data_IF_952948186780
#
_entry.id   IF_952948186780
#
_cell.length_a   1.000
_cell.length_b   1.000
_cell.length_c   1.000
_cell.angle_alpha   90.00
_cell.angle_beta   90.00
_cell.angle_gamma   90.00
#
_symmetry.space_group_name_H-M   'P 1'
#
loop_
_entity.id
_entity.type
_entity.pdbx_description
1 polymer ?
#
# COMPACT_ATOMS: atom_id res chain seq x y z
N UNK A 1 -1.86 11.48 -30.16
CA UNK A 1 -1.45 10.12 -29.57
C UNK A 1 -0.04 10.28 -28.90
N UNK A 2 0.32 10.77 -28.06
CA UNK A 2 1.70 10.62 -27.78
C UNK A 2 1.87 9.26 -27.49
N UNK A 3 2.68 8.71 -28.06
CA UNK A 3 3.64 7.39 -28.11
C UNK A 3 4.00 7.57 -26.48
N UNK A 4 3.95 7.12 -25.22
CA UNK A 4 4.65 6.90 -24.16
C UNK A 4 5.64 5.25 -24.27
N UNK A 5 6.55 6.45 -23.99
CA UNK A 5 8.08 6.11 -23.87
C UNK A 5 7.67 4.24 -23.08
N UNK A 6 7.67 3.05 -23.44
CA UNK A 6 7.37 1.85 -22.62
C UNK A 6 8.90 2.17 -21.36
N UNK A 7 8.75 3.12 -20.52
CA UNK A 7 9.27 2.87 -18.88
C UNK A 7 9.64 2.06 -18.63
N UNK A 8 10.99 1.00 -18.75
CA UNK A 8 10.80 -0.38 -18.07
C UNK A 8 10.70 0.33 -16.55
N UNK A 9 9.51 -0.12 -15.89
CA UNK A 9 8.86 -0.36 -14.66
C UNK A 9 7.90 -2.19 -13.97
N UNK A 10 8.58 -1.68 -12.92
CA UNK A 10 8.11 -3.20 -12.03
C UNK A 10 6.61 -2.86 -11.73
N UNK A 11 5.60 -3.84 -12.50
CA UNK A 11 4.53 -4.21 -11.84
C UNK A 11 4.90 -5.02 -10.43
N UNK A 12 4.35 -4.49 -9.48
CA UNK A 12 3.84 -5.53 -7.83
C UNK A 12 2.82 -6.09 -8.57
N UNK A 13 2.86 -7.88 -8.53
CA UNK A 13 2.26 -8.60 -8.11
C UNK A 13 2.14 -9.44 -7.25
N UNK A 14 3.22 -9.36 -6.03
CA UNK A 14 2.52 -9.81 -4.73
C UNK A 14 3.76 -9.17 -3.65
N UNK A 15 3.20 -9.11 -2.47
CA UNK A 15 4.01 -8.04 -1.19
C UNK A 15 3.96 -9.55 -0.01
N UNK A 16 5.34 -9.98 0.35
CA UNK A 16 5.02 -11.04 1.77
C UNK A 16 5.88 -10.34 3.00
N UNK A 17 5.16 -9.88 3.95
CA UNK A 17 5.72 -9.88 5.10
C UNK A 17 5.96 -10.51 6.42
N UNK A 18 6.29 -10.71 7.67
CA UNK A 18 6.85 -11.60 8.42
C UNK A 18 7.37 -10.21 9.33
N UNK A 19 6.99 -10.66 10.84
CA UNK A 19 7.92 -10.32 11.70
C UNK A 19 7.90 -8.51 12.22
N UNK A 20 6.75 -8.17 11.94
CA UNK A 20 6.86 -6.55 12.04
C UNK A 20 5.67 -6.28 13.40
N UNK A 21 5.40 -5.74 14.48
CA UNK A 21 4.44 -5.84 15.26
C UNK A 21 3.70 -7.30 15.38
N UNK A 22 2.58 -7.43 15.36
CA UNK A 22 1.16 -8.88 15.18
C UNK A 22 1.59 -9.50 14.27
N UNK A 23 2.50 -9.18 13.02
CA UNK A 23 2.49 -9.69 11.89
C UNK A 23 3.12 -11.14 11.59
N UNK A 24 2.42 -12.22 11.29
CA UNK A 24 2.90 -13.11 11.24
C UNK A 24 3.35 -13.67 10.19
N UNK A 25 2.65 -14.38 9.08
CA UNK A 25 3.25 -14.52 7.93
C UNK A 25 1.96 -13.43 6.85
N UNK A 26 1.90 -13.06 6.02
CA UNK A 26 0.76 -12.16 5.11
C UNK A 26 1.60 -12.16 3.88
N UNK A 27 0.90 -12.82 2.76
CA UNK A 27 1.04 -12.39 1.67
C UNK A 27 -0.11 -11.65 0.73
N UNK A 28 0.06 -10.71 -0.05
CA UNK A 28 -1.20 -9.53 -0.64
C UNK A 28 -0.86 -9.67 -1.96
N UNK A 29 -1.75 -10.14 -2.92
CA UNK A 29 -1.64 -10.34 -4.31
C UNK A 29 -2.26 -9.23 -4.94
N UNK A 30 -1.74 -8.60 -6.08
CA UNK A 30 -2.24 -7.62 -6.87
C UNK A 30 -2.66 -7.66 -8.06
N UNK A 31 -3.74 -8.91 -8.32
CA UNK A 31 -4.92 -9.17 -9.38
C UNK A 31 -5.37 -8.55 -10.04
N UNK A 32 -5.79 -7.16 -9.27
CA UNK A 32 -6.64 -6.11 -9.46
C UNK A 32 -6.42 -4.51 -9.31
N UNK A 33 -6.69 -3.79 -9.80
CA UNK A 33 -6.23 -2.43 -9.72
C UNK A 33 -6.48 -1.79 -8.27
N UNK A 34 -7.41 -2.68 -7.44
CA UNK A 34 -8.10 -2.40 -5.77
C UNK A 34 -7.77 -4.07 -5.50
N UNK A 35 -6.82 -3.81 -4.21
CA UNK A 35 -7.08 -5.30 -3.37
C UNK A 35 -7.43 -4.25 -1.92
N UNK A 36 -8.16 -5.44 -1.13
CA UNK A 36 -8.83 -4.56 0.39
C UNK A 36 -8.48 -5.76 1.07
N UNK A 37 -8.27 -5.36 2.16
CA UNK A 37 -7.86 -5.73 3.41
C UNK A 37 -9.00 -5.68 4.99
N UNK A 38 -9.71 -6.64 4.63
CA UNK A 38 -11.19 -6.42 5.64
C UNK A 38 -10.36 -7.49 6.88
N UNK A 39 -11.56 -6.77 8.12
CA UNK A 39 -11.51 -7.66 9.02
C UNK A 39 -11.81 -6.59 10.19
N UNK A 40 -12.26 -6.84 11.39
CA UNK A 40 -12.50 -6.00 12.30
C UNK A 40 -11.46 -5.17 13.19
N UNK A 41 -11.61 -4.20 13.62
CA UNK A 41 -10.70 -3.03 13.75
C UNK A 41 -10.06 -4.02 15.47
N UNK A 42 -8.72 -3.89 15.20
CA UNK A 42 -7.41 -4.41 16.53
C UNK A 42 -7.08 -5.36 15.81
N UNK A 43 -7.41 -6.08 14.05
CA UNK A 43 -6.91 -7.15 13.75
C UNK A 43 -5.68 -7.17 12.96
N UNK A 44 -5.22 -5.72 13.15
CA UNK A 44 -3.78 -5.06 12.84
C UNK A 44 -3.43 -5.01 11.41
N UNK A 45 -4.50 -4.73 10.89
CA UNK A 45 -4.94 -4.03 9.18
C UNK A 45 -3.94 -3.01 8.98
N UNK A 46 -3.65 -2.09 9.84
CA UNK A 46 -2.81 -0.95 9.73
C UNK A 46 -1.48 -1.41 10.04
N UNK A 47 -1.20 -2.28 10.50
CA UNK A 47 0.49 -2.44 11.08
C UNK A 47 1.03 -3.32 9.97
N UNK A 48 -0.01 -3.84 8.90
CA UNK A 48 0.24 -4.80 7.35
C UNK A 48 0.76 -3.23 6.63
N UNK A 49 -0.06 -3.16 6.30
CA UNK A 49 0.49 -1.51 5.76
C UNK A 49 1.56 -1.08 6.21
N UNK A 50 1.60 -0.43 7.33
CA UNK A 50 2.95 -0.04 7.93
C UNK A 50 4.41 -1.29 7.91
N UNK A 51 3.93 -2.28 8.01
CA UNK A 51 5.21 -3.46 7.61
C UNK A 51 5.55 -3.30 6.00
N UNK A 52 4.54 -3.09 5.18
CA UNK A 52 4.63 -2.79 3.68
C UNK A 52 5.45 -2.00 3.54
N UNK A 53 4.69 -0.25 3.93
CA UNK A 53 5.86 0.80 3.75
C UNK A 53 7.21 0.76 4.45
N UNK A 54 7.22 -0.19 5.48
CA UNK A 54 8.55 -0.30 6.01
C UNK A 54 9.72 -1.04 5.63
N UNK A 55 9.22 -2.11 5.01
CA UNK A 55 10.05 -2.64 3.76
C UNK A 55 10.40 -1.51 2.86
N UNK A 56 9.55 -1.49 2.00
CA UNK A 56 10.31 -0.22 1.07
C UNK A 56 10.92 0.82 1.39
N UNK A 57 10.65 1.40 2.60
CA UNK A 57 11.08 2.25 3.37
C UNK A 57 12.84 2.32 3.19
N UNK A 58 12.87 0.45 4.11
CA UNK A 58 14.27 0.16 4.33
C UNK A 58 15.28 -0.01 3.33
N UNK A 59 15.02 -0.74 1.81
CA UNK A 59 15.43 -0.72 0.91
C UNK A 59 15.66 0.68 0.46
N UNK A 60 15.11 1.65 0.26
CA UNK A 60 15.67 3.11 0.23
C UNK A 60 16.87 3.66 1.44
N UNK A 61 16.67 3.33 2.86
CA UNK A 61 17.52 3.79 3.75
C UNK A 61 18.91 3.92 3.48
N UNK A 62 19.81 4.86 3.58
CA UNK A 62 20.95 4.35 3.86
C UNK A 62 21.58 3.37 5.43
N UNK A 63 23.33 3.33 5.54
CA UNK A 63 23.43 2.30 6.69
C UNK A 63 22.79 2.60 7.95
N UNK A 64 23.11 4.15 8.26
CA UNK A 64 22.93 4.69 9.75
C UNK A 64 21.09 4.43 9.88
N UNK A 65 20.20 4.95 9.04
CA UNK A 65 19.00 5.17 9.08
C UNK A 65 18.30 3.19 9.16
N UNK A 66 19.18 2.62 8.87
CA UNK A 66 18.91 0.87 8.65
C UNK A 66 19.27 0.70 9.87
N UNK A 67 20.43 0.65 10.65
CA UNK A 67 20.79 0.68 12.04
C UNK A 67 19.81 0.85 12.85
N UNK A 68 19.34 2.47 12.97
CA UNK A 68 17.94 2.66 13.64
C UNK A 68 16.57 2.06 13.38
N UNK A 69 16.21 1.84 11.91
CA UNK A 69 15.04 1.35 11.96
C UNK A 69 15.05 -0.62 12.42
N UNK A 70 16.06 -0.97 12.82
CA UNK A 70 15.82 -2.14 13.04
C UNK A 70 16.04 -2.34 14.54
N UNK A 71 16.43 -0.92 15.23
CA UNK A 71 16.31 -0.79 16.59
C UNK A 71 15.12 -0.42 16.82
N UNK A 72 14.07 0.24 15.75
CA UNK A 72 12.99 1.13 16.06
C UNK A 72 12.11 -0.08 17.00
N UNK A 73 12.28 0.39 18.50
CA UNK A 73 10.70 -0.69 19.57
C UNK A 73 9.67 -0.57 19.33
N UNK A 74 8.93 0.52 18.71
CA UNK A 74 7.57 -0.06 18.48
C UNK A 74 7.21 -0.75 17.00
N UNK A 75 8.19 -1.21 16.43
CA UNK A 75 7.91 -2.12 15.04
C UNK A 75 7.78 -3.57 15.49
N UNK A 76 8.86 -3.83 16.52
CA UNK A 76 9.80 -5.00 17.15
C UNK A 76 8.47 -5.61 17.12
N UNK A 77 8.12 -7.06 16.93
CA UNK A 77 6.91 -7.85 17.59
C UNK A 77 7.43 -8.43 19.31
N UNK A 78 6.56 -7.85 19.91
CA UNK A 78 6.03 -8.26 21.49
C UNK A 78 4.75 -9.20 21.24
N UNK A 79 4.41 -9.90 20.85
CA UNK A 79 3.70 -11.41 21.18
C UNK A 79 4.39 -11.79 21.47
N UNK A 80 4.17 -12.84 22.45
CA UNK A 80 4.73 -13.93 22.74
C UNK A 80 4.74 -14.90 21.57
N UNK A 81 3.83 -15.47 20.72
CA UNK A 81 3.83 -16.40 19.57
C UNK A 81 4.67 -15.95 18.54
N UNK A 82 5.55 -14.62 18.22
CA UNK A 82 5.92 -14.17 17.13
C UNK A 82 7.29 -13.77 17.91
N UNK A 83 7.84 -13.59 19.13
CA UNK A 83 9.10 -13.00 19.85
C UNK A 83 10.08 -13.65 19.28
N UNK A 84 11.10 -12.85 19.06
CA UNK A 84 12.61 -13.19 18.51
C UNK A 84 12.26 -13.56 16.90
N UNK A 85 11.09 -13.19 16.01
CA UNK A 85 10.85 -13.69 14.60
C UNK A 85 11.42 -12.21 13.91
N UNK A 86 12.46 -12.84 13.05
CA UNK A 86 12.97 -11.73 11.89
C UNK A 86 11.85 -10.94 10.92
N UNK A 87 12.26 -9.66 11.01
CA UNK A 87 11.36 -9.19 9.57
C UNK A 87 11.87 -9.93 8.39
N UNK A 88 10.54 -9.76 7.67
CA UNK A 88 10.69 -10.55 6.28
C UNK A 88 10.23 -9.54 5.05
N UNK A 89 10.84 -9.52 4.20
CA UNK A 89 10.16 -8.88 3.07
C UNK A 89 10.42 -9.08 1.63
N UNK A 90 9.26 -9.41 1.03
CA UNK A 90 9.33 -10.32 -0.24
C UNK A 90 8.58 -8.95 -1.00
N UNK A 91 9.18 -8.96 -2.57
CA UNK A 91 8.38 -8.52 -3.61
C UNK A 91 8.08 -8.99 -4.71
N UNK A 92 7.28 -9.93 -5.23
CA UNK A 92 6.95 -10.18 -6.74
C UNK A 92 6.53 -9.25 -7.44
N UNK A 93 7.44 -8.97 -8.90
CA UNK A 93 7.02 -8.17 -9.82
C UNK A 93 7.51 -8.66 -11.48
N UNK A 94 6.30 -7.91 -11.79
CA UNK A 94 7.10 -8.56 -13.18
C UNK A 94 7.47 -6.98 -14.06
N UNK A 95 8.20 -7.45 -15.39
CA UNK A 95 9.34 -5.89 -15.97
C UNK A 95 9.44 -7.18 -17.61
N UNK A 96 9.87 -6.43 -18.23
CA UNK A 96 10.60 -6.88 -19.76
C UNK A 96 11.82 -6.80 -19.55
N UNK A 97 12.58 -7.92 -19.37
CA UNK A 97 14.17 -7.79 -19.37
C UNK A 97 14.39 -8.40 -20.91
N UNK A 98 15.71 -8.40 -21.30
CA UNK A 98 16.09 -8.66 -22.76
C UNK A 98 15.01 -9.39 -23.58
N UNK A 99 13.26 -8.10 -23.41
CA UNK A 99 12.59 -8.30 -24.55
C UNK A 99 12.03 -9.59 -24.34
N UNK A 100 11.97 -10.05 -22.54
CA UNK A 100 11.07 -11.46 -22.68
C UNK A 100 10.76 -10.68 -21.24
N UNK A 101 9.32 -11.25 -21.15
CA UNK A 101 8.51 -11.16 -19.70
C UNK A 101 9.20 -11.77 -18.81
N UNK A 102 9.54 -11.36 -17.71
CA UNK A 102 9.95 -12.16 -16.49
C UNK A 102 9.41 -11.80 -15.13
N UNK A 103 9.23 -12.42 -13.98
CA UNK A 103 8.91 -12.59 -12.87
C UNK A 103 10.15 -12.38 -12.31
N UNK A 104 10.60 -11.21 -11.01
CA UNK A 104 11.55 -10.68 -10.33
C UNK A 104 10.76 -11.20 -8.96
N UNK A 105 12.02 -11.45 -8.13
CA UNK A 105 11.68 -11.86 -6.86
C UNK A 105 12.39 -11.67 -5.90
N UNK A 106 12.39 -10.66 -5.22
CA UNK A 106 13.24 -9.62 -4.89
C UNK A 106 12.75 -9.53 -2.93
N UNK A 107 14.07 -10.52 -2.33
CA UNK A 107 13.53 -10.14 -0.19
C UNK A 107 14.99 -9.99 -0.25
N UNK A 108 14.72 -10.16 1.89
CA UNK A 108 15.31 -9.67 2.75
C UNK A 108 14.92 -10.11 4.05
N UNK A 109 16.01 -10.40 5.08
CA UNK A 109 15.65 -10.82 6.48
C UNK A 109 16.45 -9.95 7.31
N UNK A 110 16.47 -9.40 8.43
CA UNK A 110 17.08 -8.94 9.33
C UNK A 110 16.62 -8.98 10.82
N UNK A 111 17.03 -9.46 11.69
CA UNK A 111 16.91 -9.45 13.14
C UNK A 111 16.82 -8.06 14.03
N UNK A 112 16.16 -7.99 14.63
CA UNK A 112 15.52 -7.02 15.80
C UNK A 112 16.57 -6.61 16.98
N UNK A 113 16.60 -5.21 17.27
CA UNK A 113 17.71 -5.35 18.06
C UNK A 113 17.00 -5.78 19.50
N UNK A 114 17.71 -6.97 20.28
CA UNK A 114 17.27 -7.51 21.51
C UNK A 114 18.82 -6.83 22.26
N UNK A 115 18.23 -7.26 23.82
CA UNK A 115 19.33 -7.18 24.77
C UNK A 115 20.66 -7.64 24.22
N UNK A 116 20.88 -8.85 24.04
CA UNK A 116 22.00 -9.88 23.52
C UNK A 116 22.36 -10.33 21.86
N UNK A 117 21.37 -9.37 21.30
CA UNK A 117 21.09 -9.91 19.61
C UNK A 117 21.57 -8.50 18.50
N UNK A 118 22.60 -8.52 18.27
CA UNK A 118 23.33 -7.04 17.19
C UNK A 118 22.00 -7.08 15.92
N UNK A 119 21.60 -6.40 15.56
CA UNK A 119 21.45 -5.79 14.01
C UNK A 119 21.94 -6.26 13.07
N UNK A 120 21.30 -6.97 12.12
CA UNK A 120 21.80 -7.44 11.28
C UNK A 120 21.18 -8.08 9.77
N UNK A 121 21.18 -8.10 8.96
CA UNK A 121 20.40 -8.30 7.47
C UNK A 121 21.43 -9.70 7.30
N UNK A 122 20.23 -11.22 7.81
CA UNK A 122 20.40 -12.20 7.70
C UNK A 122 20.48 -12.85 6.59
N UNK A 123 19.54 -12.29 5.47
CA UNK A 123 19.27 -12.66 4.07
C UNK A 123 19.17 -11.94 3.13
N UNK A 124 19.42 -12.15 1.86
CA UNK A 124 18.91 -11.15 0.78
C UNK A 124 18.75 -11.86 -0.46
N UNK A 125 17.84 -11.55 -1.21
CA UNK A 125 17.91 -12.66 -2.37
C UNK A 125 17.12 -11.76 -3.68
N UNK A 126 17.70 -11.94 -4.66
CA UNK A 126 16.87 -11.62 -5.86
C UNK A 126 17.43 -12.86 -7.08
N UNK A 127 15.98 -13.47 -7.24
CA UNK A 127 15.89 -14.45 -8.20
C UNK A 127 14.97 -14.00 -9.20
N UNK A 128 15.30 -14.50 -10.62
CA UNK A 128 14.30 -14.13 -11.93
C UNK A 128 14.10 -15.43 -12.46
N UNK A 129 12.67 -15.25 -13.39
CA UNK A 129 11.93 -16.78 -14.08
C UNK A 129 11.43 -16.10 -15.43
N UNK A 130 11.79 -16.72 -16.45
CA UNK A 130 10.76 -16.14 -17.44
C UNK A 130 9.03 -16.19 -16.80
N UNK A 131 8.45 -15.29 -17.27
CA UNK A 131 6.93 -15.62 -17.23
C UNK A 131 6.18 -16.62 -18.00
N UNK A 132 6.85 -17.83 -17.50
CA UNK A 132 5.98 -18.91 -18.37
C UNK A 132 5.90 -20.30 -17.36
N UNK A 133 4.76 -21.16 -17.54
CA UNK A 133 4.95 -22.21 -16.53
C UNK A 133 5.82 -23.45 -16.61
N UNK A 134 5.69 -23.77 -15.88
CA UNK A 134 7.38 -25.02 -15.43
C UNK A 134 8.60 -24.07 -15.42
N UNK A 135 9.22 -23.12 -15.65
CA UNK A 135 10.30 -22.16 -15.87
C UNK A 135 10.65 -22.20 -14.17
N UNK A 136 12.08 -22.56 -13.76
CA UNK A 136 12.67 -21.85 -12.68
C UNK A 136 13.66 -20.82 -12.21
N UNK A 137 12.94 -20.37 -11.10
CA UNK A 137 14.33 -19.31 -10.92
C UNK A 137 15.90 -19.20 -11.01
N UNK A 138 16.29 -18.33 -12.03
CA UNK A 138 18.01 -18.23 -11.63
C UNK A 138 18.11 -16.51 -10.23
N UNK A 139 19.20 -17.34 -10.15
CA UNK A 139 19.52 -16.31 -8.56
C UNK A 139 20.26 -15.37 -9.83
N UNK A 140 20.30 -14.31 -8.61
CA UNK A 140 21.33 -13.23 -9.05
C UNK A 140 22.09 -12.59 -8.31
N UNK A 141 21.06 -12.66 -6.82
CA UNK A 141 21.76 -11.94 -5.47
C UNK A 141 21.92 -13.28 -4.69
N UNK A 142 22.50 -13.44 -3.51
CA UNK A 142 22.47 -14.30 -2.53
C UNK A 142 22.89 -14.11 -1.30
N UNK A 143 22.47 -13.36 -0.53
CA UNK A 143 23.33 -13.36 1.07
C UNK A 143 22.89 -13.96 2.12
N UNK A 144 23.97 -14.65 2.71
CA UNK A 144 23.63 -15.29 3.85
C UNK A 144 24.18 -14.33 5.15
N UNK A 145 24.00 -14.44 6.28
CA UNK A 145 24.52 -13.76 7.70
C UNK A 145 26.20 -13.51 7.35
N UNK A 146 27.03 -14.55 6.99
CA UNK A 146 28.32 -14.53 6.88
C UNK A 146 28.87 -13.64 5.47
N UNK A 147 28.17 -14.01 4.15
CA UNK A 147 28.50 -14.25 3.03
C UNK A 147 27.85 -13.33 1.81
N UNK A 148 28.45 -12.76 0.95
CA UNK A 148 27.25 -11.90 -0.26
C UNK A 148 27.98 -12.67 -1.68
N UNK A 149 26.94 -12.95 -2.19
CA UNK A 149 27.32 -13.98 -4.13
C UNK A 149 26.50 -12.85 -4.82
N UNK A 150 27.28 -12.47 -5.79
CA UNK A 150 26.34 -11.97 -6.98
C UNK A 150 26.67 -12.49 -8.55
N UNK A 151 25.78 -12.91 -9.35
CA UNK A 151 25.94 -13.43 -10.68
C UNK A 151 26.66 -12.51 -11.83
N UNK A 152 27.94 -12.98 -12.12
CA UNK A 152 29.00 -11.72 -12.57
C UNK A 152 28.29 -11.85 -14.10
N UNK A 153 27.81 -12.52 -15.45
CA UNK A 153 27.38 -12.96 -16.30
C UNK A 153 26.53 -13.78 -16.25
N UNK A 154 25.35 -13.64 -17.33
CA UNK A 154 24.04 -14.62 -17.76
C UNK A 154 23.95 -16.21 -17.56
N UNK A 155 24.81 -16.54 -18.39
CA UNK A 155 25.26 -17.95 -17.76
C UNK A 155 25.96 -18.57 -16.54
N UNK A 156 26.53 -17.81 -15.70
CA UNK A 156 27.72 -18.73 -14.54
C UNK A 156 26.18 -18.12 -13.50
N UNK A 157 27.12 -18.85 -12.31
CA UNK A 157 26.34 -19.23 -10.76
C UNK A 157 26.55 -17.94 -9.99
N UNK A 158 25.51 -18.01 -9.70
CA UNK A 158 25.59 -16.39 -8.35
C UNK A 158 26.32 -16.99 -7.01
N UNK A 159 27.65 -17.02 -7.70
CA UNK A 159 28.86 -17.68 -6.47
C UNK A 159 30.20 -16.47 -6.62
N UNK A 160 30.09 -15.10 -7.03
CA UNK A 160 31.19 -14.41 -6.98
C UNK A 160 30.85 -13.39 -5.69
N UNK A 161 31.51 -14.05 -4.78
CA UNK A 161 31.77 -13.21 -3.45
C UNK A 161 31.61 -11.70 -3.69
N UNK A 162 31.04 -11.08 -2.94
CA UNK A 162 31.38 -9.40 -2.44
C UNK A 162 31.49 -9.02 -0.97
N UNK A 163 32.35 -8.36 -0.18
CA UNK A 163 32.42 -7.72 0.54
C UNK A 163 30.77 -6.58 0.68
N UNK A 164 30.19 -6.55 1.84
CA UNK A 164 28.84 -6.03 2.29
C UNK A 164 28.90 -5.94 4.06
N UNK A 165 28.53 -4.34 4.56
CA UNK A 165 28.13 -4.56 5.70
C UNK A 165 27.14 -5.02 6.47
N UNK A 166 26.87 -5.48 7.75
CA UNK A 166 25.75 -6.39 8.24
C UNK A 166 24.41 -5.69 8.34
N UNK A 167 24.62 -4.35 8.58
CA UNK A 167 23.42 -3.30 7.92
C UNK A 167 23.01 -3.14 6.61
N UNK A 168 23.77 -3.08 5.55
CA UNK A 168 23.16 -2.53 4.12
C UNK A 168 23.04 -3.79 3.23
N UNK A 169 22.05 -3.63 2.19
CA UNK A 169 21.64 -4.86 1.22
C UNK A 169 22.66 -4.82 -0.41
N UNK A 170 22.94 -5.96 -0.83
CA UNK A 170 23.79 -6.02 -1.57
C UNK A 170 22.99 -5.22 -3.21
N UNK A 171 21.86 -5.04 -3.01
CA UNK A 171 20.79 -4.32 -4.53
C UNK A 171 21.82 -2.47 -4.35
N UNK A 172 21.77 -2.65 -2.82
CA UNK A 172 22.36 -0.42 -2.50
C UNK A 172 23.32 -0.39 -3.11
N UNK A 173 24.47 -1.21 -2.48
CA UNK A 173 25.92 -1.22 -3.46
C UNK A 173 25.72 -1.50 -4.79
N UNK A 174 25.07 -2.52 -5.34
CA UNK A 174 24.93 -2.66 -6.71
C UNK A 174 24.43 -1.18 -7.95
N UNK A 175 23.64 -0.35 -6.72
CA UNK A 175 22.99 0.47 -8.00
C UNK A 175 23.71 1.82 -8.48
N UNK A 176 24.84 1.42 -7.95
CA UNK A 176 25.69 2.53 -9.39
C UNK A 176 27.21 1.49 -10.32
N UNK A 177 26.25 -0.34 -10.30
CA UNK A 177 27.86 -0.65 -11.11
C UNK A 177 26.42 -1.06 -12.84
N UNK A 178 26.49 -0.19 -13.25
CA UNK A 178 25.77 -0.12 -14.86
C UNK A 178 26.45 -1.19 -15.70
N UNK A 179 27.90 -1.83 -15.03
CA UNK A 179 28.34 -2.72 -16.16
C UNK A 179 27.70 -4.16 -15.78
N UNK A 180 26.68 -3.88 -14.65
CA UNK A 180 25.60 -5.46 -14.76
C UNK A 180 25.06 -6.17 -15.65
N UNK A 181 24.53 -6.57 -16.31
CA UNK A 181 23.73 -7.15 -17.32
C UNK A 181 21.93 -7.22 -16.61
N UNK A 182 22.00 -6.88 -15.31
CA UNK A 182 20.65 -6.80 -14.27
C UNK A 182 20.69 -5.14 -13.92
N UNK A 183 21.59 -4.58 -13.97
CA UNK A 183 21.32 -3.26 -13.03
C UNK A 183 19.93 -2.71 -13.47
N UNK A 184 19.65 -2.37 -14.81
CA UNK A 184 18.26 -2.04 -14.47
C UNK A 184 17.44 -2.83 -13.73
N UNK A 185 17.24 -3.73 -13.18
CA UNK A 185 16.13 -4.54 -12.25
C UNK A 185 16.53 -4.16 -10.98
N UNK A 186 18.04 -3.88 -10.38
CA UNK A 186 18.38 -2.92 -9.21
C UNK A 186 17.79 -1.81 -8.83
N UNK A 187 18.27 -1.18 -10.48
CA UNK A 187 17.59 0.27 -10.26
C UNK A 187 16.24 0.38 -10.13
N UNK A 188 15.39 -0.23 -10.37
CA UNK A 188 14.15 -0.26 -10.35
C UNK A 188 13.53 -0.66 -8.65
N UNK A 189 14.15 -1.83 -8.67
CA UNK A 189 14.06 -2.00 -7.07
C UNK A 189 14.67 -1.09 -6.37
N UNK A 190 15.58 -0.40 -6.55
CA UNK A 190 16.31 0.94 -5.13
C UNK A 190 14.79 1.85 -5.47
N UNK A 191 14.41 2.17 -6.95
CA UNK A 191 13.42 3.62 -7.20
C UNK A 191 11.93 2.69 -6.45
N UNK A 192 11.57 1.90 -6.50
CA UNK A 192 10.17 1.24 -5.87
C UNK A 192 9.46 2.80 -4.77
N UNK A 193 8.42 2.90 -5.58
CA UNK A 193 8.13 3.93 -4.46
C UNK A 193 6.32 3.09 -3.55
N UNK A 194 6.35 2.83 -2.68
CA UNK A 194 4.88 2.45 -2.24
C UNK A 194 5.01 3.53 -0.70
N UNK A 195 3.57 3.76 -0.83
CA UNK A 195 2.88 4.89 0.37
C UNK A 195 1.70 4.14 1.23
N UNK A 196 1.47 4.32 2.61
CA UNK A 196 0.37 4.11 3.12
C UNK A 196 -0.44 5.65 3.36
N UNK A 197 -1.33 6.06 2.86
CA UNK A 197 -1.93 6.91 3.22
C UNK A 197 -3.30 6.69 4.75
N UNK A 198 -2.67 6.64 6.19
CA UNK A 198 -3.16 6.24 7.03
C UNK A 198 -4.11 7.58 7.56
N UNK A 199 -4.05 9.04 7.36
CA UNK A 199 -4.76 10.05 8.03
C UNK A 199 -5.21 10.69 6.72
N UNK A 200 -6.41 10.80 6.01
CA UNK A 200 -6.87 11.68 5.26
C UNK A 200 -7.54 12.59 6.74
N UNK A 201 -7.71 13.57 6.98
CA UNK A 201 -7.68 14.58 8.11
C UNK A 201 -8.28 15.99 7.36
N UNK A 202 -9.57 16.10 6.38
CA UNK A 202 -9.99 17.34 6.10
C UNK A 202 -9.75 18.27 6.70
N UNK A 203 -9.87 18.59 8.18
CA UNK A 203 -10.20 19.29 9.01
C UNK A 203 -8.45 20.30 9.52
N UNK A 204 -7.42 19.75 8.43
CA UNK A 204 -6.05 20.54 8.69
C UNK A 204 -5.70 20.50 7.18
N UNK A 205 -5.95 19.88 6.25
CA UNK A 205 -5.86 19.90 4.82
C UNK A 205 -6.49 21.21 4.11
N UNK A 206 -7.41 21.41 4.17
CA UNK A 206 -8.53 22.53 3.76
C UNK A 206 -8.74 23.86 4.45
N UNK A 207 -8.49 23.81 5.53
CA UNK A 207 -8.44 25.08 6.11
C UNK A 207 -7.16 26.07 5.77
N UNK A 208 -7.99 27.16 5.93
CA UNK A 208 -6.66 28.30 5.89
C UNK A 208 -5.58 28.63 7.29
N UNK A 209 -4.59 27.91 7.18
CA UNK A 209 -3.46 28.00 8.11
C UNK A 209 -2.65 29.08 7.72
N UNK A 210 -2.21 29.93 8.07
CA UNK A 210 -1.60 31.20 7.84
C UNK A 210 -0.44 31.08 8.90
N UNK A 211 0.51 30.25 7.99
CA UNK A 211 2.01 30.17 8.50
C UNK A 211 3.55 30.07 7.83
N UNK A 212 4.33 30.76 8.33
CA UNK A 212 5.84 30.62 7.28
C UNK A 212 6.18 29.39 7.83
N UNK A 213 6.29 28.59 8.58
CA UNK A 213 6.66 27.11 8.91
C UNK A 213 6.27 26.32 7.66
N UNK A 214 6.93 26.14 6.69
CA UNK A 214 6.87 24.87 5.23
C UNK A 214 7.72 24.17 6.38
N UNK A 215 7.02 23.11 6.91
CA UNK A 215 7.64 22.24 7.11
C UNK A 215 8.46 21.12 5.95
N UNK A 216 9.86 20.74 5.97
CA UNK A 216 10.13 19.75 4.86
C UNK A 216 9.55 18.84 4.96
N UNK A 217 8.62 18.67 3.79
CA UNK A 217 7.38 17.43 3.39
C UNK A 217 8.16 16.46 2.72
N UNK A 218 8.20 15.47 2.91
CA UNK A 218 8.77 13.99 2.11
C UNK A 218 7.71 12.93 1.31
N UNK A 219 6.30 12.94 2.04
CA UNK A 219 5.38 11.98 1.74
C UNK A 219 4.17 12.87 0.93
N UNK A 220 3.53 11.78 0.28
CA UNK A 220 1.77 11.80 -0.13
C UNK A 220 1.24 12.17 0.77
N UNK A 221 1.14 11.62 2.09
CA UNK A 221 0.23 11.79 3.26
C UNK A 221 0.36 12.98 3.92
N UNK A 222 1.99 13.56 3.92
CA UNK A 222 1.98 15.05 4.53
C UNK A 222 1.39 16.03 3.38
N UNK A 223 1.77 15.75 2.29
CA UNK A 223 1.28 16.80 1.45
C UNK A 223 -0.09 16.91 1.41
N UNK A 224 -1.05 15.80 1.67
CA UNK A 224 -2.83 15.41 1.67
C UNK A 224 -2.98 16.25 2.94
N UNK A 225 -2.65 16.33 3.77
CA UNK A 225 -2.70 16.60 5.25
C UNK A 225 -2.61 18.15 5.73
N UNK A 226 -1.44 18.60 4.87
CA UNK A 226 -1.18 20.24 5.56
C UNK A 226 -0.82 20.86 4.23
N UNK A 227 -0.96 20.28 3.08
CA UNK A 227 -0.97 21.36 2.01
C UNK A 227 -2.18 21.19 0.57
N UNK A 228 -3.17 20.46 0.83
CA UNK A 228 -3.55 19.62 -0.41
C UNK A 228 -4.46 21.09 -1.01
N UNK A 229 -4.35 22.34 -0.43
CA UNK A 229 -4.71 23.48 -1.70
C UNK A 229 -3.71 23.94 -2.80
N UNK A 230 -2.64 23.79 -1.94
CA UNK A 230 -1.24 24.08 -2.85
C UNK A 230 -0.66 23.27 -3.89
N UNK A 231 -0.60 22.03 -3.20
CA UNK A 231 -0.83 20.37 -4.29
C UNK A 231 -1.65 20.70 -5.55
N UNK A 232 -3.17 21.26 -5.36
CA UNK A 232 -4.14 21.63 -6.57
C UNK A 232 -3.42 22.22 -7.09
N UNK A 233 -3.55 23.60 -6.53
CA UNK A 233 -2.92 24.61 -7.08
C UNK A 233 -1.54 24.26 -8.27
N UNK A 234 -0.78 23.67 -7.62
CA UNK A 234 0.71 23.40 -8.60
C UNK A 234 0.29 21.77 -9.38
N UNK A 235 -0.74 21.49 -9.30
CA UNK A 235 -1.73 20.48 -9.89
C UNK A 235 -2.10 21.57 -11.64
N UNK A 236 -2.85 22.71 -11.05
CA UNK A 236 -3.50 23.12 -12.06
C UNK A 236 -2.58 24.42 -12.75
N UNK A 237 -0.92 24.66 -12.51
CA UNK A 237 -0.29 25.74 -12.68
C UNK A 237 0.68 24.66 -13.85
N UNK A 238 1.45 24.02 -13.17
CA UNK A 238 2.34 23.16 -13.69
C UNK A 238 1.93 21.94 -14.68
N UNK A 239 0.42 21.04 -14.58
CA UNK A 239 0.04 19.63 -14.50
C UNK A 239 -1.34 20.04 -14.89
N UNK A 240 -1.91 20.72 -16.20
CA UNK A 240 -3.23 21.17 -16.06
C UNK A 240 -4.08 20.06 -16.76
N UNK A 241 -3.35 18.62 -17.30
CA UNK A 241 -4.25 17.69 -17.95
C UNK A 241 -4.58 16.89 -16.49
N UNK A 242 -3.87 17.06 -16.00
CA UNK A 242 -3.95 16.01 -14.15
C UNK A 242 -4.62 16.72 -13.68
N UNK A 243 -4.80 18.04 -13.40
CA UNK A 243 -5.85 19.02 -12.42
C UNK A 243 -7.16 19.00 -13.30
N UNK A 244 -7.05 18.70 -14.87
CA UNK A 244 -8.90 18.55 -15.36
C UNK A 244 -9.28 17.16 -14.93
N UNK A 245 -7.88 16.17 -15.19
CA UNK A 245 -8.43 14.87 -14.67
C UNK A 245 -9.22 14.12 -13.51
N UNK A 246 -8.07 15.30 -12.60
CA UNK A 246 -9.21 15.09 -11.06
C UNK A 246 -10.59 15.86 -10.86
N UNK A 247 -10.47 16.71 -11.25
CA UNK A 247 -11.73 17.56 -11.42
C UNK A 247 -12.86 17.05 -12.01
N UNK A 248 -12.94 16.25 -12.95
CA UNK A 248 -13.67 15.54 -13.61
C UNK A 248 -13.82 14.30 -13.11
N UNK A 249 -13.26 13.46 -12.44
CA UNK A 249 -13.12 12.47 -11.72
C UNK A 249 -13.87 12.63 -10.17
N UNK A 250 -13.75 14.03 -9.66
CA UNK A 250 -14.35 14.81 -8.68
C UNK A 250 -15.86 14.66 -9.04
N UNK A 251 -16.48 15.21 -10.45
CA UNK A 251 -17.20 15.76 -10.78
C UNK A 251 -18.53 14.29 -11.21
N UNK A 252 -17.43 13.35 -11.63
CA UNK A 252 -18.48 12.01 -11.33
C UNK A 252 -19.01 11.49 -10.68
N UNK A 253 -18.61 11.62 -9.49
CA UNK A 253 -18.84 11.07 -7.99
C UNK A 253 -19.71 12.30 -7.41
N UNK A 254 -19.89 13.32 -7.85
CA UNK A 254 -20.67 14.86 -7.30
C UNK A 254 -21.45 15.48 -8.40
N UNK A 255 -22.19 15.19 -9.45
CA UNK A 255 -22.66 15.62 -10.60
C UNK A 255 -23.40 17.19 -10.22
N UNK A 256 -23.91 17.74 -9.22
CA UNK A 256 -24.19 18.36 -8.76
C UNK A 256 -23.00 19.77 -8.52
N UNK A 257 -22.32 19.48 -8.55
CA UNK A 257 -21.26 20.37 -8.79
C UNK A 257 -21.02 20.96 -10.67
N UNK A 258 -20.93 22.04 -10.45
CA UNK A 258 -20.50 22.99 -11.92
C UNK A 258 -19.20 23.33 -12.04
N UNK A 259 -18.23 23.92 -11.12
CA UNK A 259 -17.31 24.21 -10.96
C UNK A 259 -16.62 24.06 -9.62
N UNK A 260 -15.21 23.80 -10.07
CA UNK A 260 -14.32 24.16 -8.83
C UNK A 260 -13.15 24.88 -9.19
N UNK A 261 -12.49 25.64 -8.47
CA UNK A 261 -11.28 26.31 -8.93
C UNK A 261 -10.70 26.37 -7.35
N UNK A 262 -9.41 26.70 -7.82
CA UNK A 262 -8.46 26.72 -6.90
C UNK A 262 -7.30 28.31 -7.54
N UNK A 263 -7.07 29.01 -6.33
CA UNK A 263 -6.52 30.57 -6.15
C UNK A 263 -5.62 30.43 -5.57
N UNK A 264 -4.11 31.59 -5.83
CA UNK A 264 -3.73 31.90 -5.03
C UNK A 264 -3.82 33.18 -4.72
N UNK A 265 -3.71 33.70 -3.50
CA UNK A 265 -4.26 34.91 -2.76
C UNK A 265 -3.43 35.39 -1.90
N UNK A 266 -3.06 36.67 -1.27
CA UNK A 266 -2.66 37.30 -0.62
C UNK A 266 -2.97 37.19 0.98
N UNK A 267 -2.59 36.77 1.59
CA UNK A 267 -3.19 36.84 3.53
C UNK A 267 -3.78 38.28 3.75
N UNK A 268 -3.31 39.46 3.35
CA UNK A 268 -3.35 40.62 3.62
C UNK A 268 -4.95 41.04 2.95
N UNK A 269 -5.14 40.52 1.61
CA UNK A 269 -6.35 40.77 1.10
C UNK A 269 -7.68 40.14 1.65
N UNK A 270 -7.80 38.91 2.76
CA UNK A 270 -8.50 38.40 3.18
C UNK A 270 -8.55 38.50 5.03
N UNK A 271 -7.50 38.75 5.33
CA UNK A 271 -7.47 38.98 6.87
C UNK A 271 -7.21 40.71 6.76
N UNK A 272 -8.31 41.42 7.13
CA UNK A 272 -7.81 42.97 7.28
C UNK A 272 -7.43 43.36 8.90
N UNK A 273 -6.29 43.52 9.30
CA UNK A 273 -6.36 44.13 10.50
C UNK A 273 -4.75 43.08 11.12
N UNK A 274 -4.44 42.28 9.90
CA UNK A 274 -3.17 41.00 10.85
C UNK A 274 -2.16 42.25 11.47
N UNK A 275 -1.72 41.73 12.56
CA UNK A 275 0.06 42.16 13.32
C UNK A 275 0.79 42.47 12.56
N UNK A 276 1.57 43.47 12.15
CA UNK A 276 3.06 43.36 11.59
C UNK A 276 3.86 42.40 11.95
N UNK A 277 3.68 42.44 12.99
CA UNK A 277 5.05 41.48 14.18
C UNK A 277 5.05 40.21 13.83
N UNK A 278 4.24 39.38 13.51
CA UNK A 278 3.83 38.37 13.05
C UNK A 278 4.05 37.47 11.53
N UNK A 279 4.61 36.45 11.94
CA UNK A 279 5.33 35.45 10.68
C UNK A 279 3.96 34.54 10.16
N UNK A 280 3.58 35.89 8.97
CA UNK A 280 2.54 35.26 8.34
C UNK A 280 2.81 34.30 7.14
N UNK A 281 2.75 33.40 6.42
CA UNK A 281 3.16 33.26 5.07
C UNK A 281 2.82 34.12 3.77
N UNK A 282 3.64 34.35 3.11
CA UNK A 282 3.18 35.51 1.89
C UNK A 282 2.52 35.09 0.77
N UNK A 283 1.85 33.73 0.73
CA UNK A 283 0.79 33.08 -0.15
C UNK A 283 0.21 32.02 0.55
N UNK A 284 -1.29 32.17 -0.06
CA UNK A 284 -2.40 31.46 0.44
C UNK A 284 -2.74 30.84 -0.54
N UNK A 285 -3.93 29.58 -0.68
CA UNK A 285 -4.22 28.87 -1.63
C UNK A 285 -6.19 29.10 -1.15
N UNK A 286 -6.88 29.79 -1.41
CA UNK A 286 -8.20 29.44 -1.33
C UNK A 286 -8.81 28.41 -2.78
N UNK A 287 -9.39 27.23 -2.29
CA UNK A 287 -10.47 26.44 -3.69
C UNK A 287 -11.81 27.11 -3.31
N UNK A 288 -12.86 27.01 -4.24
CA UNK A 288 -14.03 27.72 -4.02
C UNK A 288 -14.82 26.24 -5.39
N UNK A 289 -15.90 26.04 -5.23
CA UNK A 289 -16.77 25.24 -5.70
C UNK A 289 -18.20 25.99 -5.51
N UNK A 290 -18.45 25.77 -6.92
CA UNK A 290 -20.08 26.56 -7.52
C UNK A 290 -21.06 24.98 -7.81
N UNK A 291 -22.23 24.99 -6.74
CA UNK A 291 -22.91 23.84 -7.62
C UNK A 291 -24.23 24.32 -8.24
N UNK A 292 -24.78 23.56 -8.90
CA UNK A 292 -25.93 24.17 -9.71
C UNK A 292 -27.27 24.83 -9.36
N UNK A 293 -27.69 24.48 -7.77
CA UNK A 293 -28.84 25.09 -7.15
C UNK A 293 -28.05 26.49 -6.75
N UNK A 294 -26.84 26.57 -6.43
CA UNK A 294 -26.36 27.68 -5.96
C UNK A 294 -26.24 29.43 -6.53
N UNK A 295 -26.42 30.46 -5.78
CA UNK A 295 -26.22 31.44 -6.93
C UNK A 295 -24.81 31.98 -6.74
N UNK A 296 -23.96 31.87 -5.27
CA UNK A 296 -22.69 31.79 -5.30
C UNK A 296 -21.97 30.94 -5.04
N UNK A 297 -20.60 30.92 -5.61
CA UNK A 297 -19.80 29.80 -5.33
C UNK A 297 -19.50 29.97 -3.75
N UNK A 298 -19.23 28.62 -2.75
CA UNK A 298 -18.91 28.47 -1.77
C UNK A 298 -17.04 27.84 -1.69
N UNK A 299 -16.79 28.00 -0.27
CA UNK A 299 -15.40 27.68 -0.08
C UNK A 299 -15.03 26.19 0.22
N UNK A 300 -14.26 25.56 -0.21
CA UNK A 300 -14.19 24.09 -0.66
C UNK A 300 -14.15 23.60 1.26
N UNK A 301 -14.07 23.93 2.20
CA UNK A 301 -14.17 23.60 3.44
C UNK A 301 -15.64 23.55 3.74
N UNK A 302 -16.25 24.45 3.40
CA UNK A 302 -17.56 24.01 3.60
C UNK A 302 -18.68 22.82 3.25
N UNK A 303 -17.95 22.38 2.37
CA UNK A 303 -18.33 20.69 1.91
C UNK A 303 -18.14 19.51 3.13
N UNK A 304 -18.92 18.27 3.19
CA UNK A 304 -19.07 17.75 4.02
C UNK A 304 -17.36 16.98 4.29
N UNK A 305 -17.24 16.32 5.51
CA UNK A 305 -15.46 15.47 5.57
C UNK A 305 -15.68 14.56 4.80
N UNK A 306 -16.54 13.64 4.40
CA UNK A 306 -16.45 12.56 3.47
C UNK A 306 -16.35 13.16 2.22
N UNK A 307 -16.51 14.21 1.62
CA UNK A 307 -17.07 14.99 0.09
C UNK A 307 -14.99 15.39 -0.23
N UNK A 308 -14.54 15.57 0.62
CA UNK A 308 -13.43 16.25 1.12
C UNK A 308 -12.11 15.19 1.37
N UNK A 309 -12.54 14.04 2.04
CA UNK A 309 -11.78 12.92 2.03
C UNK A 309 -11.57 12.41 0.57
N UNK A 310 -12.80 12.34 -0.13
CA UNK A 310 -12.67 11.99 -1.30
C UNK A 310 -12.15 12.71 -2.71
N UNK A 311 -11.97 13.68 -2.01
CA UNK A 311 -10.86 14.69 -2.90
C UNK A 311 -9.42 14.47 -2.49
N UNK A 312 -9.53 14.50 -1.06
CA UNK A 312 -7.94 13.86 -0.98
C UNK A 312 -7.38 13.05 -1.51
N UNK A 313 -8.29 11.40 -1.31
CA UNK A 313 -8.00 10.53 -2.03
C UNK A 313 -7.73 10.59 -3.76
N UNK A 314 -8.70 10.96 -4.59
CA UNK A 314 -8.46 11.28 -5.73
C UNK A 314 -7.04 12.37 -6.11
N UNK A 315 -7.00 13.36 -5.10
CA UNK A 315 -5.52 14.24 -5.28
C UNK A 315 -4.35 13.44 -4.76
N UNK A 316 -4.29 12.73 -4.00
CA UNK A 316 -3.19 11.93 -3.91
C UNK A 316 -2.67 10.64 -4.56
N UNK A 317 -3.72 10.21 -5.11
CA UNK A 317 -3.83 9.05 -6.78
C UNK A 317 -2.99 9.80 -7.63
N UNK A 318 -3.49 11.05 -7.93
CA UNK A 318 -2.69 11.80 -8.96
C UNK A 318 -1.59 11.93 -8.87
N UNK A 319 -1.05 12.59 -7.10
CA UNK A 319 0.38 12.77 -7.09
C UNK A 319 0.90 11.60 -6.96
N UNK A 320 0.52 10.11 -6.70
CA UNK A 320 1.12 8.85 -7.00
C UNK A 320 1.88 8.22 -8.40
N UNK A 321 0.91 8.66 -9.21
CA UNK A 321 1.26 9.11 -10.82
C UNK A 321 1.92 9.62 -11.08
N UNK A 322 2.19 10.77 -10.80
CA UNK A 322 3.23 11.75 -11.24
C UNK A 322 4.22 11.55 -10.46
N UNK A 323 4.67 10.80 -9.18
CA UNK A 323 5.88 10.49 -8.36
C UNK A 323 6.35 9.11 -8.92
N UNK A 324 5.24 8.67 -9.71
CA UNK A 324 5.68 7.14 -10.05
C UNK A 324 5.72 6.07 -8.75
N UNK A 325 4.85 6.33 -8.22
CA UNK A 325 4.20 5.09 -7.31
C UNK A 325 4.08 3.74 -7.87
N UNK A 326 3.83 2.69 -7.74
CA UNK A 326 3.81 1.33 -8.00
C UNK A 326 2.54 0.59 -6.90
N UNK A 327 2.40 1.42 -5.57
CA UNK A 327 1.17 0.43 -4.82
C UNK A 327 1.25 2.57 -3.59
N UNK A 328 -0.13 2.30 -3.68
CA UNK A 328 -0.64 3.37 -2.74
C UNK A 328 -1.68 3.18 -1.93
N UNK A 329 -1.22 2.61 -0.52
CA UNK A 329 -2.66 2.63 0.51
C UNK A 329 -3.66 3.69 1.07
N UNK A 330 -4.83 3.46 1.23
CA UNK A 330 -5.60 4.12 1.73
C UNK A 330 -6.64 3.21 3.02
N UNK A 331 -6.13 4.26 4.35
CA UNK A 331 -6.44 3.20 5.83
C UNK A 331 -7.91 3.88 5.65
N UNK A 332 -9.11 2.84 6.35
CA UNK A 332 -10.31 3.30 6.58
C UNK A 332 -10.93 3.88 5.30
N UNK A 333 -10.93 3.17 3.94
CA UNK A 333 -11.67 4.58 3.23
C UNK A 333 -12.68 4.73 2.82
N UNK A 334 -13.95 3.80 3.86
CA UNK A 334 -15.12 4.25 4.52
C UNK A 334 -15.32 5.56 5.04
N UNK A 335 -14.42 5.38 5.96
CA UNK A 335 -14.58 6.31 7.43
C UNK A 335 -15.77 8.19 6.34
N UNK A 336 -16.09 8.51 7.25
CA UNK A 336 -17.09 9.63 7.40
C UNK A 336 -17.50 9.66 5.33
N UNK A 337 -17.30 8.91 4.90
CA UNK A 337 -18.18 8.86 3.82
C UNK A 337 -19.85 8.11 4.19
N UNK A 338 -20.57 9.08 3.15
CA UNK A 338 -21.69 7.93 2.84
C UNK A 338 -21.95 6.66 1.79
N UNK A 339 -22.63 5.54 2.49
CA UNK A 339 -22.16 4.21 1.94
C UNK A 339 -22.72 4.04 0.29
N UNK A 340 -23.40 5.16 -0.02
CA UNK A 340 -24.25 5.21 -1.86
C UNK A 340 -22.94 5.81 -2.47
N UNK A 341 -22.03 6.90 -1.78
CA UNK A 341 -20.81 7.08 -2.45
C UNK A 341 -19.43 6.06 -2.39
N UNK A 342 -19.21 5.07 -1.98
CA UNK A 342 -18.44 4.23 -1.61
C UNK A 342 -18.34 3.35 -3.23
N UNK A 343 -19.11 2.84 -3.79
CA UNK A 343 -19.52 2.26 -5.19
C UNK A 343 -18.60 3.26 -6.00
N UNK A 344 -18.97 4.34 -5.98
CA UNK A 344 -18.94 5.35 -7.05
C UNK A 344 -17.02 6.23 -7.14
N UNK A 345 -16.60 5.86 -5.80
CA UNK A 345 -15.22 5.68 -5.26
C UNK A 345 -14.23 4.78 -5.90
N UNK A 346 -15.25 3.92 -5.80
CA UNK A 346 -14.30 2.63 -5.87
C UNK A 346 -14.11 2.70 -7.38
N UNK A 347 -14.80 2.73 -8.02
CA UNK A 347 -15.26 2.48 -9.33
C UNK A 347 -13.85 4.05 -10.22
N UNK A 348 -14.10 4.98 -9.62
CA UNK A 348 -13.32 6.65 -9.61
C UNK A 348 -12.02 5.77 -9.69
N UNK A 349 -11.50 5.64 -8.56
CA UNK A 349 -10.05 5.52 -7.95
C UNK A 349 -9.85 4.07 -9.02
N UNK A 350 -10.34 2.97 -8.94
CA UNK A 350 -10.07 1.74 -10.33
C UNK A 350 -9.55 2.99 -11.57
N UNK A 351 -10.59 3.36 -11.96
CA UNK A 351 -10.21 4.10 -13.56
C UNK A 351 -9.14 5.06 -13.47
N UNK A 352 -8.69 5.69 -12.42
CA UNK A 352 -7.80 6.56 -12.24
C UNK A 352 -6.14 5.94 -11.63
N UNK A 353 -6.47 4.73 -11.71
CA UNK A 353 -5.18 4.00 -11.02
C UNK A 353 -4.27 3.71 -11.88
N UNK A 354 -4.59 3.98 -13.34
CA UNK A 354 -3.07 3.66 -14.21
C UNK A 354 -2.23 2.11 -14.08
N UNK A 355 -0.92 2.75 -13.34
CA UNK A 355 0.08 1.81 -13.17
C UNK A 355 0.41 1.67 -11.90
N UNK A 356 -0.72 1.93 -10.95
CA UNK A 356 -0.47 2.38 -9.47
C UNK A 356 -1.37 1.16 -8.53
N UNK A 357 -1.09 0.21 -8.19
CA UNK A 357 -1.96 -0.49 -7.26
C UNK A 357 -2.76 0.29 -6.36
N UNK A 358 -3.93 -0.43 -6.03
CA UNK A 358 -4.21 -0.08 -4.33
C UNK A 358 -4.67 -0.54 -3.69
N UNK A 359 -3.58 -0.34 -2.30
CA UNK A 359 -4.61 -1.43 -1.41
C UNK A 359 -5.18 -0.58 -0.27
N UNK A 360 -6.53 -1.33 0.25
CA UNK A 360 -7.68 -0.43 1.09
C UNK A 360 -7.60 -1.25 2.45
N UNK A 361 -7.35 -0.90 3.36
CA UNK A 361 -8.45 -1.20 4.66
C UNK A 361 -9.83 -0.96 5.40
N UNK A 362 -10.67 -1.86 5.38
CA UNK A 362 -12.61 -1.79 5.67
C UNK A 362 -12.47 -2.71 6.72
N UNK A 363 -12.99 -2.22 7.01
CA UNK A 363 -14.13 -2.69 8.51
C UNK A 363 -15.24 -2.91 8.39
N UNK A 364 -16.07 -1.83 6.99
CA UNK A 364 -17.48 -1.89 7.06
C UNK A 364 -18.06 -2.79 6.15
N UNK A 365 -18.80 -3.42 6.23
CA UNK A 365 -20.21 -3.85 5.06
C UNK A 365 -20.16 -3.60 4.16
N UNK A 366 -20.59 -1.98 3.93
CA UNK A 366 -21.39 -1.42 3.31
C UNK A 366 -19.85 -0.86 2.24
N UNK A 367 -18.95 -1.16 2.15
CA UNK A 367 -17.68 -1.01 1.26
C UNK A 367 -17.33 -2.72 0.73
N UNK A 368 -17.70 -3.50 1.31
CA UNK A 368 -17.40 -4.88 1.02
C UNK A 368 -18.29 -5.23 0.26
N UNK A 369 -19.08 -4.87 0.39
CA UNK A 369 -20.35 -5.35 -0.83
C UNK A 369 -20.56 -5.19 -1.91
N UNK A 370 -19.12 -4.04 -2.12
CA UNK A 370 -19.00 -3.53 -3.38
C UNK A 370 -17.96 -3.74 -4.49
N UNK A 371 -17.27 -4.59 -3.07
CA UNK A 371 -15.80 -5.50 -3.79
C UNK A 371 -15.83 -7.03 -4.79
N UNK A 372 -15.25 -7.44 -5.27
CA UNK A 372 -14.98 -9.04 -5.66
C UNK A 372 -14.32 -9.57 -4.58
N UNK A 373 -15.09 -10.78 -4.10
CA UNK A 373 -14.79 -11.42 -3.59
C UNK A 373 -12.82 -11.47 -3.50
N UNK A 374 -12.30 -12.09 -4.94
CA UNK A 374 -11.13 -12.31 -5.76
C UNK A 374 -9.91 -11.44 -5.04
N UNK A 375 -10.16 -10.10 -4.66
CA UNK A 375 -9.51 -8.83 -4.18
C UNK A 375 -10.09 -8.47 -2.68
N UNK A 376 -10.36 -9.41 -2.48
CA UNK A 376 -10.10 -9.05 -0.83
C UNK A 376 -9.49 -10.14 0.05
N UNK A 377 -8.48 -10.15 0.69
CA UNK A 377 -7.67 -10.41 1.95
C UNK A 377 -8.63 -10.45 3.36
N UNK A 378 -9.14 -11.34 4.27
CA UNK A 378 -9.54 -11.52 4.96
C UNK A 378 -8.68 -11.48 5.76
N UNK A 379 -8.84 -10.82 7.29
CA UNK A 379 -7.85 -11.43 8.71
C UNK A 379 -8.30 -12.82 8.98
N UNK A 380 -7.75 -13.27 8.98
CA UNK A 380 -7.95 -14.54 9.70
C UNK A 380 -7.99 -14.69 11.61
N UNK A 381 -9.43 -15.28 11.68
CA UNK A 381 -9.38 -15.23 13.49
C UNK A 381 -8.63 -15.83 14.30
N UNK A 382 -8.31 -15.96 15.17
CA UNK A 382 -7.34 -16.50 15.59
C UNK A 382 -7.23 -15.98 17.55
N UNK A 383 -7.21 -17.27 18.58
CA UNK A 383 -6.84 -16.64 20.04
C UNK A 383 -5.29 -16.55 20.74
N UNK A 384 -4.98 -16.27 19.57
CA UNK A 384 -2.75 -16.04 19.67
C UNK A 384 -2.86 -14.49 19.82
N UNK A 385 -3.69 -13.54 19.19
CA UNK A 385 -3.48 -11.88 18.85
C UNK A 385 -2.59 -12.18 17.79
N UNK A 386 -2.13 -12.55 16.57
CA UNK A 386 -1.49 -12.48 15.68
C UNK A 386 -2.33 -11.87 14.38
N UNK A 387 -1.50 -11.10 13.58
CA UNK A 387 -2.55 -10.55 12.25
C UNK A 387 -1.90 -11.98 11.43
N UNK A 388 -2.87 -12.43 10.70
CA UNK A 388 -2.85 -12.49 9.19
C UNK A 388 -3.67 -12.60 8.83
N UNK A 389 -3.68 -12.32 7.07
CA UNK A 389 -4.89 -12.46 6.21
C UNK A 389 -4.51 -12.89 4.75
N UNK A 390 -5.41 -13.68 4.75
CA UNK A 390 -5.55 -14.92 3.63
C UNK A 390 -6.65 -14.41 2.49
N UNK A 391 -6.70 -14.54 1.12
CA UNK A 391 -7.49 -14.93 0.19
C UNK A 391 -8.53 -15.89 0.47
N UNK A 392 -9.55 -15.99 0.24
CA UNK A 392 -10.52 -17.43 0.11
C UNK A 392 -10.26 -18.20 -1.09
N UNK A 393 -9.85 -19.28 -0.77
CA UNK A 393 -9.06 -20.29 -1.98
C UNK A 393 -10.54 -20.13 -3.02
N UNK A 394 -9.88 -19.93 -4.39
CA UNK A 394 -11.11 -19.51 -5.72
C UNK A 394 -11.95 -20.88 -5.62
N UNK A 395 -11.36 -22.50 -5.27
CA UNK A 395 -12.59 -23.60 -5.34
C UNK A 395 -13.25 -23.48 -4.44
N UNK A 396 -13.25 -22.90 -3.30
CA UNK A 396 -14.28 -22.60 -2.49
C UNK A 396 -15.06 -21.28 -2.47
N UNK A 397 -15.14 -20.32 -3.06
CA UNK A 397 -16.05 -19.34 -3.01
C UNK A 397 -17.38 -19.57 -3.44
N UNK A 398 -17.54 -20.49 -4.70
CA UNK A 398 -19.43 -21.06 -4.70
C UNK A 398 -19.87 -21.19 -3.84
N UNK A 399 -19.27 -21.88 -3.13
CA UNK A 399 -19.85 -22.47 -1.82
C UNK A 399 -20.37 -20.82 -0.80
N UNK A 400 -19.35 -19.83 -0.48
CA UNK A 400 -19.95 -18.77 -0.02
C UNK A 400 -21.20 -18.40 -0.94
N UNK A 401 -20.79 -17.57 -1.94
CA UNK A 401 -21.91 -17.57 -2.99
C UNK A 401 -23.64 -18.29 -2.84
N UNK A 402 -23.36 -19.13 -2.62
CA UNK A 402 -24.58 -20.08 -2.10
C UNK A 402 -24.40 -19.73 -0.99
N UNK A 403 -23.83 -20.13 0.55
CA UNK A 403 -24.81 -19.58 1.59
C UNK A 403 -24.82 -18.33 1.50
N UNK A 404 -24.24 -17.57 0.61
CA UNK A 404 -24.92 -15.60 0.86
C UNK A 404 -26.69 -15.87 0.43
N UNK A 405 -26.79 -16.42 -0.93
CA UNK A 405 -27.96 -16.14 -1.20
C UNK A 405 -29.06 -17.20 0.01
N UNK A 406 -28.75 -18.17 0.62
CA UNK A 406 -29.65 -19.21 1.52
C UNK A 406 -30.10 -18.25 2.66
N UNK A 407 -28.74 -17.25 3.20
CA UNK A 407 -29.27 -16.68 4.25
C UNK A 407 -29.82 -15.17 3.86
N UNK A 408 -29.97 -14.77 2.45
CA UNK A 408 -30.86 -13.66 2.03
C UNK A 408 -29.70 -12.31 2.66
N UNK A 409 -28.21 -12.51 2.27
CA UNK A 409 -27.67 -11.54 2.72
C UNK A 409 -26.67 -11.14 1.44
N UNK A 410 -25.88 -9.94 1.37
CA UNK A 410 -24.91 -9.45 0.93
C UNK A 410 -23.76 -9.80 1.53
N UNK A 411 -22.68 -9.49 0.47
CA UNK A 411 -21.01 -10.69 1.00
C UNK A 411 -20.70 -9.50 1.79
N UNK A 412 -21.01 -8.05 1.95
CA UNK A 412 -20.41 -7.38 3.42
C UNK A 412 -21.13 -7.76 4.44
N UNK A 413 -22.43 -8.16 4.57
CA UNK A 413 -23.17 -8.74 6.19
C UNK A 413 -22.74 -10.06 5.91
N UNK A 414 -22.36 -11.06 5.03
CA UNK A 414 -22.41 -12.07 5.30
C UNK A 414 -20.78 -12.34 6.00
N UNK A 415 -20.11 -11.55 5.44
CA UNK A 415 -18.07 -11.57 6.19
C UNK A 415 -18.53 -10.95 7.11
N UNK A 416 -19.10 -10.07 7.53
CA UNK A 416 -19.38 -9.25 9.12
C UNK A 416 -20.17 -10.51 10.34
N UNK A 417 -21.03 -10.72 9.91
CA UNK A 417 -21.87 -11.99 10.24
C UNK A 417 -20.24 -13.40 10.89
N UNK A 418 -19.47 -13.53 10.01
CA UNK A 418 -18.34 -14.49 10.46
C UNK A 418 -17.70 -14.25 11.17
N UNK A 419 -17.56 -12.88 11.16
CA UNK A 419 -16.54 -11.91 12.01
C UNK A 419 -16.96 -12.37 13.77
N UNK A 420 -18.85 -11.81 13.54
CA UNK A 420 -19.12 -12.08 15.11
C UNK A 420 -19.49 -13.29 15.59
N UNK A 421 -20.08 -14.64 14.86
CA UNK A 421 -20.16 -15.94 14.65
C UNK A 421 -19.92 -16.59 13.69
N UNK A 422 -18.49 -16.57 14.12
CA UNK A 422 -17.48 -17.67 13.17
C UNK A 422 -17.89 -19.35 13.05
N UNK A 423 -18.46 -19.37 11.66
CA UNK A 423 -18.88 -21.26 11.81
C UNK A 423 -17.46 -21.75 11.21
N UNK A 424 -17.25 -23.07 11.59
CA UNK A 424 -16.41 -23.81 11.77
C UNK A 424 -15.73 -24.00 10.18
N UNK A 425 -16.45 -24.02 9.18
CA UNK A 425 -16.36 -24.45 7.73
C UNK A 425 -15.63 -22.78 7.44
N UNK A 426 -16.37 -21.97 7.83
CA UNK A 426 -15.20 -20.66 7.59
C UNK A 426 -14.28 -20.29 8.19
N UNK A 427 -13.58 -20.67 9.58
CA UNK A 427 -13.03 -20.95 9.92
C UNK A 427 -11.52 -21.28 9.07
N UNK A 428 -12.22 -23.09 9.20
CA UNK A 428 -11.81 -24.39 7.91
C UNK A 428 -11.41 -23.36 6.46
N UNK A 429 -12.27 -22.83 6.01
CA UNK A 429 -11.54 -22.01 4.54
C UNK A 429 -10.39 -21.07 4.51
N UNK A 430 -10.77 -20.32 5.59
CA UNK A 430 -9.38 -19.32 5.95
C UNK A 430 -8.28 -19.99 6.87
N UNK A 431 -8.07 -21.59 6.70
CA UNK A 431 -7.13 -21.96 7.37
C UNK A 431 -7.09 -21.49 9.04
N UNK A 432 -8.05 -21.29 9.62
CA UNK A 432 -7.58 -20.68 11.10
C UNK A 432 -8.00 -22.48 11.88
N UNK A 433 -8.16 -23.02 11.65
CA UNK A 433 -8.31 -24.93 12.18
C UNK A 433 -8.14 -25.77 11.01
N UNK A 434 -6.91 -26.60 11.64
CA UNK A 434 -6.97 -27.49 10.58
C UNK A 434 -8.20 -28.37 10.34
N UNK A 435 -7.64 -29.06 8.59
CA UNK A 435 -8.91 -30.02 8.62
C UNK A 435 -8.82 -31.23 9.34
N UNK A 436 -9.77 -31.68 10.29
CA UNK A 436 -9.15 -33.17 10.67
C UNK A 436 -8.97 -33.94 9.59
N UNK A 437 -7.78 -34.53 9.40
CA UNK A 437 -7.31 -35.96 8.99
C UNK A 437 -8.30 -36.65 9.31
N UNK A 438 -9.17 -36.98 8.28
CA UNK A 438 -9.61 -38.35 8.24
C UNK A 438 -8.59 -39.50 8.50
N UNK A 439 -8.79 -39.99 9.72
CA UNK A 439 -8.27 -41.17 10.02
C UNK A 439 -8.73 -42.09 10.03
N UNK A 440 -7.94 -43.12 8.40
CA UNK A 440 -8.74 -44.16 8.01
C UNK A 440 -8.11 -45.15 9.07
N UNK A 441 -8.66 -45.57 10.50
CA UNK A 441 -8.68 -46.77 10.77
C UNK A 441 -8.55 -47.81 9.57
N UNK A 442 -7.53 -48.51 8.94
CA UNK A 442 -7.27 -49.24 8.42
C UNK A 442 -6.72 -50.42 9.96
N UNK A 443 -7.40 -50.86 10.33
CA UNK A 443 -7.47 -51.89 11.46
C UNK A 443 -8.08 -53.18 11.20
N UNK A 444 -7.70 -53.93 10.26
CA UNK A 444 -8.12 -55.07 9.89
C UNK A 444 -8.28 -56.38 11.16
N UNK A 445 -9.38 -56.45 11.43
CA UNK A 445 -9.66 -58.03 12.41
C UNK A 445 -8.44 -59.29 11.32
N UNK A 446 -7.34 -59.83 12.62
CA UNK A 446 -6.91 -61.09 12.30
C UNK A 446 -7.50 -61.87 13.56
N UNK A 447 -8.38 -62.81 13.31
CA UNK A 447 -8.25 -63.52 14.41
C UNK A 447 -6.84 -64.93 14.03
#
# INVERSE_FOLDING_TARGET
MLLREVKFKLEILKITVSGFKNIQNTSIEFNHPITAIVGPNGYGKSNLLQAIEFGNHFIKANEKTKSSMMSFSPFIPINKNITNSEFYYEIEAKTIFDGMEVIVNYGYKFTWSSKNINTSITEEWLKIKPNQKGKRYSEFIRRTSDKAFIKSSPKDRCDKETKIESNNLVINKLKSNDELFYHKIVDEINKLNIEMISKVLPELSFYLIPSKTSLPKYSIEENILFDILTTVYDLKTNYPEKFEYLMNGFKNIFPSIEELDVAEVKPQSIFKGLPKDEEFADKMYIMRVKEKNLTKSLNISSLSRGTLRIFAFLTSLILADLKGYSLIGFEELEDSIHPKLLQKLLITLSNMSDNCKIIITSHSPYLIQFLDIDNICLAVPNDKGIAVFKKLPLNKRNKIYNKIREMGMNLGDYIFEMYINPDEEFLKMLGAIENEQKIQTDGSVLL
#
